data_IF_943424449266
#
_entry.id   IF_943424449266
#
_cell.length_a   1.000
_cell.length_b   1.000
_cell.length_c   1.000
_cell.angle_alpha   90.00
_cell.angle_beta   90.00
_cell.angle_gamma   90.00
#
_symmetry.space_group_name_H-M   'P 1'
#
loop_
_entity.id
_entity.type
_entity.pdbx_description
1 polymer ?
#
# COMPACT_ATOMS: atom_id res chain seq x y z
N UNK A 1 8.67 -7.08 1.58
CA UNK A 1 9.62 -5.94 1.27
C UNK A 1 10.67 -6.42 0.38
N UNK A 2 11.18 -5.49 -0.84
CA UNK A 2 11.71 -5.95 -1.69
C UNK A 2 12.73 -5.43 -1.12
N UNK A 3 14.03 -6.39 -2.18
CA UNK A 3 15.53 -5.55 -1.85
C UNK A 3 16.03 -3.96 -1.92
N UNK A 4 15.11 -3.83 -2.77
CA UNK A 4 15.74 -2.47 -3.38
C UNK A 4 14.96 -0.80 -2.47
N UNK A 5 14.89 -1.23 -0.79
CA UNK A 5 14.39 0.25 -0.36
C UNK A 5 16.01 1.18 -0.11
N UNK A 6 14.78 2.31 -0.72
CA UNK A 6 15.93 3.42 -0.42
C UNK A 6 15.94 4.36 0.37
N UNK A 7 16.75 4.80 1.48
CA UNK A 7 16.72 5.38 3.07
C UNK A 7 16.19 6.62 2.43
N UNK A 8 14.98 7.37 2.90
CA UNK A 8 15.00 8.55 2.59
C UNK A 8 13.74 8.88 1.60
N UNK A 9 13.66 7.35 0.79
CA UNK A 9 12.54 7.30 -0.35
C UNK A 9 11.15 6.46 -0.20
N UNK A 10 11.48 5.66 0.65
CA UNK A 10 10.59 4.67 1.02
C UNK A 10 9.71 4.68 2.48
N UNK A 11 8.70 4.51 2.03
CA UNK A 11 7.76 4.55 2.92
C UNK A 11 7.74 3.55 4.36
N UNK A 12 8.48 2.28 3.91
CA UNK A 12 9.04 1.13 4.47
C UNK A 12 9.64 1.54 5.76
N UNK A 13 10.67 2.41 5.57
CA UNK A 13 11.86 2.70 6.09
C UNK A 13 11.31 4.02 7.23
N UNK A 14 10.77 4.42 6.82
CA UNK A 14 10.28 5.89 7.83
C UNK A 14 9.10 5.26 9.09
N UNK A 15 8.71 3.64 8.49
CA UNK A 15 7.90 2.94 9.49
C UNK A 15 8.87 2.20 9.94
N UNK A 16 10.11 1.89 9.64
CA UNK A 16 11.17 0.85 10.12
C UNK A 16 11.50 2.05 11.25
N UNK A 17 12.25 2.90 10.86
CA UNK A 17 12.63 4.40 11.86
C UNK A 17 11.71 3.88 13.11
N UNK A 18 10.30 4.83 12.79
CA UNK A 18 8.88 5.31 13.95
C UNK A 18 9.21 3.57 14.74
N UNK A 19 9.51 2.32 14.62
CA UNK A 19 9.34 1.35 15.23
C UNK A 19 10.01 0.99 15.59
N UNK A 20 11.96 1.47 15.86
CA UNK A 20 12.35 0.88 16.57
C UNK A 20 13.20 2.28 17.20
N UNK A 21 12.49 3.47 17.15
CA UNK A 21 12.02 5.05 18.45
C UNK A 21 11.22 4.13 19.46
N UNK A 22 10.26 3.36 19.39
CA UNK A 22 9.30 3.00 20.21
C UNK A 22 10.00 2.22 20.83
N UNK A 23 11.19 1.12 20.23
CA UNK A 23 11.49 -0.05 21.32
C UNK A 23 11.56 -1.47 20.07
N UNK A 24 10.52 -1.16 19.28
CA UNK A 24 10.33 -2.42 19.26
C UNK A 24 11.62 -3.16 18.14
N UNK A 25 11.60 -4.46 18.50
CA UNK A 25 12.11 -5.09 17.48
C UNK A 25 11.35 -5.37 15.99
N UNK A 26 12.47 -5.48 15.25
CA UNK A 26 12.34 -5.45 14.04
C UNK A 26 12.77 -6.18 12.85
N UNK A 27 12.04 -7.24 12.51
CA UNK A 27 12.65 -8.44 11.16
C UNK A 27 12.29 -7.88 9.70
N UNK A 28 13.17 -8.47 9.47
CA UNK A 28 12.52 -8.14 7.20
C UNK A 28 13.15 -10.07 6.91
N UNK A 29 12.21 -10.27 6.34
CA UNK A 29 12.27 -11.81 5.40
C UNK A 29 11.86 -11.30 4.04
N UNK A 30 11.84 -12.53 3.14
CA UNK A 30 11.49 -12.62 1.81
C UNK A 30 10.44 -13.74 1.39
N UNK A 31 9.16 -13.54 0.67
CA UNK A 31 8.64 -14.69 0.50
C UNK A 31 9.55 -15.95 0.22
N UNK A 32 10.08 -15.94 -0.45
CA UNK A 32 11.41 -16.79 -0.89
C UNK A 32 11.60 -17.94 0.27
N UNK A 33 11.61 -16.79 1.62
CA UNK A 33 12.49 -17.75 2.59
C UNK A 33 10.98 -18.60 3.17
N UNK A 34 10.14 -18.31 3.00
CA UNK A 34 8.88 -18.87 3.82
C UNK A 34 8.57 -20.37 3.93
N UNK A 35 8.31 -21.13 5.18
CA UNK A 35 8.39 -22.50 4.74
C UNK A 35 7.16 -22.77 5.97
N UNK A 36 6.47 -23.75 5.82
CA UNK A 36 5.85 -24.48 6.55
C UNK A 36 6.12 -26.24 7.09
N UNK A 37 6.14 -26.16 8.33
CA UNK A 37 7.42 -26.92 8.99
C UNK A 37 6.84 -27.07 10.13
N UNK A 38 6.60 -28.34 10.30
CA UNK A 38 5.86 -28.95 11.58
C UNK A 38 4.56 -28.43 11.93
N UNK A 39 3.64 -27.68 11.61
CA UNK A 39 2.23 -27.12 11.70
C UNK A 39 2.75 -25.26 11.89
N UNK A 40 3.76 -25.28 11.73
CA UNK A 40 4.68 -23.59 12.31
C UNK A 40 4.88 -23.09 10.85
N UNK A 41 4.57 -21.79 10.82
CA UNK A 41 4.68 -20.95 9.75
C UNK A 41 5.52 -20.35 10.01
N UNK A 42 7.67 -20.35 9.30
CA UNK A 42 8.54 -20.10 9.79
C UNK A 42 8.80 -19.15 8.23
N UNK A 43 9.82 -18.19 8.90
CA UNK A 43 11.02 -17.47 7.89
C UNK A 43 12.26 -17.42 8.37
N UNK A 44 12.52 -17.66 6.52
CA UNK A 44 14.59 -17.31 7.25
C UNK A 44 14.53 -15.47 7.11
N UNK A 45 14.81 -14.91 8.24
CA UNK A 45 14.65 -13.68 8.82
C UNK A 45 15.99 -13.12 8.96
N UNK A 46 15.93 -11.55 8.95
CA UNK A 46 16.90 -10.79 9.55
C UNK A 46 16.84 -9.89 10.47
N UNK A 47 17.44 -9.40 11.54
CA UNK A 47 17.26 -8.53 12.82
C UNK A 47 17.43 -7.09 11.61
N UNK A 48 17.05 -5.61 11.42
CA UNK A 48 16.84 -4.93 10.44
C UNK A 48 17.10 -3.70 11.61
N UNK A 49 18.35 -2.83 10.86
CA UNK A 49 18.91 -1.54 11.67
C UNK A 49 18.50 -0.30 10.57
N UNK A 50 17.97 0.27 10.79
CA UNK A 50 17.97 2.17 9.68
C UNK A 50 19.10 3.01 10.79
N UNK A 51 20.23 3.29 9.98
CA UNK A 51 21.12 4.33 10.23
C UNK A 51 20.51 5.44 9.58
N UNK A 52 21.68 6.52 9.54
CA UNK A 52 20.94 7.74 9.08
C UNK A 52 20.90 7.65 6.98
N UNK A 53 22.00 7.30 6.40
CA UNK A 53 22.06 7.22 5.06
C UNK A 53 21.81 5.47 4.56
N UNK A 54 21.74 4.47 5.84
CA UNK A 54 21.61 3.34 5.10
C UNK A 54 20.63 2.15 5.96
N UNK A 55 20.63 0.83 5.60
CA UNK A 55 19.43 -0.02 6.24
C UNK A 55 20.86 -1.41 6.09
N UNK A 56 20.74 -1.59 7.34
CA UNK A 56 21.43 -2.62 7.31
C UNK A 56 20.62 -4.12 7.92
N UNK A 57 21.27 -5.33 7.35
CA UNK A 57 20.72 -6.64 7.68
C UNK A 57 21.57 -7.19 8.85
N UNK A 58 21.35 -7.78 9.73
CA UNK A 58 21.88 -8.33 10.48
C UNK A 58 21.53 -9.67 10.92
N UNK A 59 22.27 -10.65 11.85
CA UNK A 59 21.29 -11.83 12.64
C UNK A 59 20.44 -12.66 11.85
N UNK A 60 20.93 -13.64 10.74
CA UNK A 60 20.09 -14.06 10.03
C UNK A 60 19.93 -15.56 10.76
N UNK A 61 18.61 -15.87 10.88
CA UNK A 61 17.68 -16.66 12.00
C UNK A 61 16.24 -16.88 11.26
N UNK A 62 16.37 -18.16 11.85
CA UNK A 62 14.89 -18.86 11.46
C UNK A 62 14.00 -18.78 12.38
N UNK A 63 13.02 -17.50 12.35
CA UNK A 63 12.32 -16.96 12.93
C UNK A 63 10.44 -17.77 12.63
N UNK A 64 9.96 -18.16 13.97
CA UNK A 64 8.60 -18.77 13.85
C UNK A 64 7.36 -16.86 13.88
N UNK A 65 6.79 -17.29 12.54
CA UNK A 65 6.21 -16.28 12.25
C UNK A 65 4.98 -16.08 12.65
N UNK A 66 4.34 -16.93 13.95
CA UNK A 66 3.47 -16.79 14.80
C UNK A 66 3.69 -16.46 16.08
N UNK A 67 4.99 -16.31 16.21
CA UNK A 67 5.21 -15.12 17.75
C UNK A 67 5.39 -14.08 17.79
N UNK A 68 5.44 -13.52 16.51
CA UNK A 68 5.34 -12.11 15.96
C UNK A 68 3.71 -11.18 16.70
N UNK A 69 4.38 -10.42 16.92
CA UNK A 69 3.14 -8.95 17.08
C UNK A 69 2.40 -8.82 16.36
N UNK A 70 2.97 -8.30 15.35
CA UNK A 70 2.59 -7.53 14.23
C UNK A 70 3.50 -7.78 12.78
N UNK A 71 2.91 -8.68 11.98
CA UNK A 71 3.51 -8.61 10.42
C UNK A 71 3.06 -7.78 9.16
N UNK A 72 4.04 -6.81 8.48
CA UNK A 72 3.68 -6.20 7.48
C UNK A 72 3.86 -7.02 5.94
N UNK A 73 2.58 -6.89 5.27
CA UNK A 73 2.89 -7.48 4.09
C UNK A 73 3.30 -5.46 2.89
N UNK A 74 4.08 -5.82 2.98
CA UNK A 74 5.00 -4.77 1.83
C UNK A 74 5.93 -4.98 0.69
N UNK A 75 5.43 -6.31 -0.16
CA UNK A 75 5.74 -6.92 -1.06
C UNK A 75 5.10 -5.94 -2.25
N UNK A 76 6.22 -5.93 -2.95
CA UNK A 76 5.58 -4.73 -4.57
C UNK A 76 4.96 -5.55 -5.32
N UNK A 77 4.36 -4.90 -6.42
CA UNK A 77 4.04 -6.23 -7.40
C UNK A 77 5.29 -6.68 -8.37
N UNK A 78 4.94 -8.19 -8.82
CA UNK A 78 3.95 -8.07 -9.17
C UNK A 78 2.81 -9.05 -8.17
N UNK A 79 1.31 -8.73 -8.68
CA UNK A 79 0.51 -10.14 -8.36
C UNK A 79 0.40 -11.64 -8.64
N UNK A 80 1.66 -12.12 -8.38
CA UNK A 80 1.38 -13.53 -9.36
C UNK A 80 0.93 -14.38 -8.49
N UNK A 81 1.50 -16.17 -8.50
CA UNK A 81 0.94 -17.28 -8.16
C UNK A 81 1.65 -17.10 -6.65
N UNK A 82 2.91 -16.35 -6.60
CA UNK A 82 4.02 -16.55 -5.59
C UNK A 82 3.26 -15.86 -4.56
N UNK A 83 2.88 -14.28 -4.76
CA UNK A 83 2.33 -13.52 -3.87
C UNK A 83 0.76 -14.03 -3.24
N UNK A 84 0.10 -14.54 -4.26
CA UNK A 84 -1.21 -15.41 -3.94
C UNK A 84 -1.02 -16.54 -2.99
N UNK A 85 -0.24 -17.28 -3.23
CA UNK A 85 0.76 -18.46 -2.27
C UNK A 85 0.63 -17.97 -0.75
N UNK A 86 1.81 -16.82 -1.03
CA UNK A 86 1.78 -16.43 0.50
C UNK A 86 0.61 -16.00 1.04
N UNK A 87 -0.06 -15.24 0.81
CA UNK A 87 -1.13 -14.53 1.25
C UNK A 87 -1.95 -15.79 2.01
N UNK A 88 -1.76 -16.95 1.31
CA UNK A 88 -2.53 -18.12 1.83
C UNK A 88 -1.87 -18.77 3.02
N UNK A 89 -0.60 -18.40 3.02
CA UNK A 89 0.53 -18.97 4.12
C UNK A 89 0.28 -18.14 5.30
N UNK A 90 0.13 -16.41 5.12
CA UNK A 90 0.07 -15.27 6.31
C UNK A 90 -1.35 -15.31 7.06
N UNK A 91 -2.63 -16.01 6.12
CA UNK A 91 -3.94 -16.15 6.79
C UNK A 91 -4.21 -16.66 7.92
N UNK A 92 -3.13 -17.81 7.87
CA UNK A 92 -3.40 -18.42 8.47
C UNK A 92 -2.92 -18.41 10.39
N UNK A 93 -1.90 -17.16 10.09
CA UNK A 93 -1.33 -16.92 11.59
C UNK A 93 -2.22 -16.43 12.42
N UNK A 94 -2.33 -16.45 13.76
CA UNK A 94 -2.76 -15.41 14.27
C UNK A 94 -2.24 -13.98 14.87
N UNK A 95 -1.70 -13.48 14.24
CA UNK A 95 -0.97 -12.26 14.01
C UNK A 95 -1.40 -10.70 13.37
N UNK A 96 -1.06 -9.65 14.25
CA UNK A 96 -2.10 -8.49 13.60
C UNK A 96 -0.76 -8.48 12.17
N UNK A 97 -2.00 -8.70 10.99
CA UNK A 97 -1.76 -8.31 9.88
C UNK A 97 -2.17 -6.96 9.12
N UNK A 98 -0.64 -5.96 8.80
CA UNK A 98 -0.90 -4.77 8.25
C UNK A 98 -0.28 -4.88 6.92
N UNK A 99 -1.25 -5.24 5.85
CA UNK A 99 -2.47 -5.47 5.87
C UNK A 99 -3.19 -7.03 6.19
N UNK A 100 -4.17 -7.25 6.35
CA UNK A 100 -5.07 -8.37 6.24
C UNK A 100 -4.58 -9.46 4.74
N UNK A 101 -4.25 -10.40 4.65
CA UNK A 101 -3.72 -11.33 3.71
C UNK A 101 -4.38 -11.99 2.57
N UNK A 102 -5.69 -12.07 3.30
CA UNK A 102 -7.24 -11.91 2.61
C UNK A 102 -7.31 -10.85 2.02
N UNK A 103 -7.57 -10.11 2.26
CA UNK A 103 -8.86 -8.55 2.03
C UNK A 103 -7.40 -8.07 0.66
N UNK A 104 -5.87 -7.99 0.53
CA UNK A 104 -5.29 -7.82 -0.02
C UNK A 104 -5.11 -8.79 -1.23
N UNK A 105 -5.70 -10.23 -1.03
CA UNK A 105 -5.35 -10.69 -2.14
C UNK A 105 -7.17 -10.50 -2.95
N UNK A 106 -7.70 -10.26 -2.43
CA UNK A 106 -9.35 -10.19 -2.72
C UNK A 106 -9.81 -9.18 -3.31
N UNK A 107 -9.13 -8.18 -2.81
CA UNK A 107 -9.36 -6.59 -3.35
C UNK A 107 -7.55 -6.39 -3.91
N UNK A 108 -7.35 -6.48 -5.17
CA UNK A 108 -6.17 -6.31 -6.14
C UNK A 108 -6.98 -4.65 -6.89
N UNK A 109 -5.36 -3.91 -6.79
CA UNK A 109 -5.25 -2.29 -6.41
C UNK A 109 -6.23 -1.87 -8.11
N UNK A 110 -5.86 -2.45 -8.88
CA UNK A 110 -6.76 -1.81 -10.29
C UNK A 110 -8.25 -2.23 -10.05
N UNK A 111 -8.73 -3.48 -9.25
CA UNK A 111 -9.90 -4.17 -9.59
C UNK A 111 -10.84 -3.61 -8.27
N UNK A 112 -9.98 -3.14 -7.06
CA UNK A 112 -11.04 -2.63 -5.96
C UNK A 112 -12.09 -1.12 -6.29
N UNK A 113 -11.24 -0.33 -7.34
CA UNK A 113 -12.34 1.02 -8.06
C UNK A 113 -13.15 0.15 -8.65
N UNK A 114 -13.73 -0.67 -8.59
CA UNK A 114 -14.75 -0.93 -9.40
C UNK A 114 -15.78 -1.59 -8.86
N UNK A 115 -15.58 -1.68 -7.40
CA UNK A 115 -16.88 -1.83 -6.26
C UNK A 115 -17.23 -0.47 -5.98
N UNK A 116 -17.06 0.50 -6.26
CA UNK A 116 -17.62 2.02 -6.39
C UNK A 116 -17.68 2.56 -7.40
N UNK A 117 -18.92 2.26 -8.01
CA UNK A 117 -19.07 2.62 -10.08
C UNK A 117 -19.91 3.80 -9.72
N UNK A 118 -19.67 4.47 -8.57
CA UNK A 118 -20.57 5.82 -9.17
C UNK A 118 -18.89 6.82 -8.82
N UNK A 119 -17.83 6.30 -8.41
CA UNK A 119 -17.05 7.34 -8.74
C UNK A 119 -15.97 7.25 -9.49
N UNK A 120 -15.82 5.42 -10.11
CA UNK A 120 -14.95 5.06 -11.12
C UNK A 120 -15.82 5.55 -12.50
N UNK A 121 -14.26 6.01 -12.67
CA UNK A 121 -14.41 6.25 -14.55
C UNK A 121 -14.63 4.93 -14.90
N UNK A 122 -16.07 5.95 -16.07
CA UNK A 122 -16.60 5.02 -16.95
C UNK A 122 -16.53 4.67 -18.73
N UNK A 123 -15.62 3.74 -18.76
CA UNK A 123 -15.28 3.73 -20.22
C UNK A 123 -16.28 2.58 -20.74
N UNK A 124 -16.52 3.11 -22.13
CA UNK A 124 -17.35 1.95 -22.92
C UNK A 124 -16.57 1.27 -23.74
N UNK A 125 -16.40 -0.22 -23.84
CA UNK A 125 -15.37 -1.30 -24.61
C UNK A 125 -15.63 -1.25 -25.88
N UNK A 126 -16.75 -0.61 -26.46
CA UNK A 126 -17.62 -0.89 -27.85
C UNK A 126 -16.58 -0.78 -28.65
N UNK A 127 -15.29 -0.93 -29.04
CA UNK A 127 -14.22 -0.78 -29.69
C UNK A 127 -12.63 -1.20 -29.73
N UNK A 128 -12.60 -1.77 -28.33
CA UNK A 128 -11.03 -1.80 -28.13
C UNK A 128 -11.23 -3.33 -27.22
N UNK A 129 -12.36 -4.06 -27.61
CA UNK A 129 -12.01 -5.51 -26.34
C UNK A 129 -11.76 -6.44 -26.92
N UNK A 130 -11.86 -6.75 -28.44
CA UNK A 130 -11.30 -8.18 -28.59
C UNK A 130 -10.21 -8.16 -29.37
N UNK A 131 -9.60 -7.25 -30.12
CA UNK A 131 -8.57 -7.31 -30.72
C UNK A 131 -7.34 -7.02 -29.70
N UNK A 132 -7.82 -6.29 -29.02
CA UNK A 132 -6.82 -6.03 -27.39
C UNK A 132 -6.70 -7.49 -26.60
N UNK A 133 -8.08 -8.04 -26.57
CA UNK A 133 -7.95 -9.01 -25.25
C UNK A 133 -6.94 -10.59 -26.25
N UNK A 134 -7.09 -10.52 -27.70
CA UNK A 134 -6.59 -11.71 -28.25
C UNK A 134 -4.79 -11.13 -28.58
N UNK A 135 -4.76 -10.12 -28.36
CA UNK A 135 -3.49 -9.37 -28.78
C UNK A 135 -2.86 -9.69 -27.28
N UNK A 136 -3.29 -9.39 -26.05
CA UNK A 136 -2.74 -9.45 -24.87
C UNK A 136 -2.88 -11.02 -24.13
N UNK A 137 -3.74 -11.82 -24.54
CA UNK A 137 -3.78 -12.47 -23.87
C UNK A 137 -4.57 -13.04 -22.58
N UNK A 138 -4.94 -11.92 -21.82
CA UNK A 138 -5.36 -11.75 -20.66
C UNK A 138 -7.00 -10.83 -20.55
N UNK A 139 -6.65 -10.73 -19.70
CA UNK A 139 -8.48 -9.80 -19.24
C UNK A 139 -7.66 -8.39 -18.77
N UNK A 140 -8.87 -7.36 -19.54
CA UNK A 140 -8.07 -6.30 -19.40
C UNK A 140 -9.19 -4.66 -18.74
N UNK A 141 -8.72 -4.31 -18.13
CA UNK A 141 -9.74 -3.32 -17.28
C UNK A 141 -9.77 -1.61 -18.37
N UNK A 142 -10.37 -1.58 -18.34
CA UNK A 142 -10.91 -0.33 -19.16
C UNK A 142 -11.12 1.17 -18.75
N UNK A 143 -10.84 2.78 -18.44
CA UNK A 143 -11.35 3.17 -17.69
C UNK A 143 -11.53 4.69 -18.77
N UNK A 144 -12.30 5.24 -18.70
CA UNK A 144 -12.26 6.79 -19.29
C UNK A 144 -10.93 7.65 -19.20
N UNK A 145 -10.64 8.18 -20.12
CA UNK A 145 -9.51 8.99 -20.24
C UNK A 145 -10.05 10.07 -19.64
N UNK A 146 -8.80 10.72 -18.35
CA UNK A 146 -9.21 11.97 -17.87
C UNK A 146 -8.25 12.95 -18.01
N UNK A 147 -8.42 14.13 -19.08
CA UNK A 147 -7.02 14.90 -19.27
C UNK A 147 -6.86 15.96 -18.75
N UNK A 148 -7.68 16.41 -17.21
CA UNK A 148 -7.14 17.35 -16.30
C UNK A 148 -6.36 15.70 -15.31
N UNK A 149 -5.29 15.94 -15.91
CA UNK A 149 -4.10 15.49 -15.03
C UNK A 149 -3.43 16.52 -13.95
N UNK A 150 -3.68 17.56 -14.09
CA UNK A 150 -3.49 18.43 -13.28
C UNK A 150 -4.08 18.27 -11.67
N UNK A 151 -5.19 16.91 -11.44
CA UNK A 151 -6.31 16.65 -10.37
C UNK A 151 -5.49 15.58 -9.88
N UNK A 152 -4.74 14.88 -10.02
CA UNK A 152 -3.86 13.74 -9.40
C UNK A 152 -3.95 13.86 -8.56
N UNK A 153 -4.39 13.37 -7.35
CA UNK A 153 -4.04 13.51 -5.81
C UNK A 153 -4.07 11.85 -5.18
N UNK A 154 -2.82 11.56 -4.28
CA UNK A 154 -2.81 10.92 -3.53
C UNK A 154 -3.26 10.92 -2.33
N UNK A 155 -4.15 10.50 -1.99
CA UNK A 155 -4.97 10.26 0.09
C UNK A 155 -4.06 9.00 0.46
N UNK A 156 -3.56 8.69 1.49
CA UNK A 156 -3.27 8.33 2.22
C UNK A 156 -4.40 7.94 3.50
N UNK A 157 -4.76 6.78 3.74
CA UNK A 157 -6.23 6.40 4.46
C UNK A 157 -5.06 5.38 5.42
N UNK A 158 -5.35 5.41 6.82
CA UNK A 158 -5.30 4.96 8.29
C UNK A 158 -6.41 4.32 8.69
N UNK A 159 -6.72 3.26 9.59
CA UNK A 159 -7.87 2.98 9.74
C UNK A 159 -9.59 3.14 9.30
N UNK A 160 -8.95 3.48 7.82
CA UNK A 160 -10.04 3.63 7.17
C UNK A 160 -10.61 5.35 6.90
N UNK A 161 -9.77 6.38 7.57
CA UNK A 161 -9.58 7.60 7.36
C UNK A 161 -8.49 8.31 6.62
N UNK A 162 -8.94 9.48 6.09
CA UNK A 162 -7.59 10.15 5.67
C UNK A 162 -7.06 11.11 6.66
N UNK A 163 -5.77 10.54 6.63
CA UNK A 163 -4.65 11.23 7.28
C UNK A 163 -3.52 12.00 6.78
N UNK A 164 -3.98 12.34 5.06
CA UNK A 164 -3.21 13.62 4.46
C UNK A 164 -3.30 13.37 2.73
N UNK A 165 -3.16 14.10 1.82
CA UNK A 165 -3.51 14.09 0.84
C UNK A 165 -2.08 15.43 0.17
N UNK A 166 -1.94 14.62 -0.74
CA UNK A 166 -0.64 15.60 -1.97
C UNK A 166 -1.20 15.81 -3.13
N UNK A 167 -1.10 16.93 -4.12
CA UNK A 167 -1.48 16.53 -5.63
C UNK A 167 0.07 16.27 -5.92
N UNK A 168 -0.26 15.89 -7.11
CA UNK A 168 1.02 15.46 -7.77
C UNK A 168 0.84 16.24 -9.36
N UNK A 169 1.70 17.33 -9.26
CA UNK A 169 2.07 18.03 -10.04
C UNK A 169 3.30 17.85 -11.26
N UNK A 170 2.43 17.52 -12.73
CA UNK A 170 3.90 17.20 -13.44
C UNK A 170 4.77 18.43 -14.08
N UNK A 171 5.98 17.71 -14.59
CA UNK A 171 7.09 19.34 -14.55
C UNK A 171 7.86 19.14 -15.52
N UNK A 172 7.23 17.88 -16.74
CA UNK A 172 7.30 17.70 -18.07
C UNK A 172 7.08 17.86 -19.02
N UNK A 173 7.24 18.50 -19.86
CA UNK A 173 5.99 19.14 -20.80
C UNK A 173 5.62 18.13 -21.91
N UNK A 174 4.52 17.41 -22.08
CA UNK A 174 3.51 16.34 -22.89
C UNK A 174 4.28 15.30 -21.89
N UNK A 175 4.40 14.85 -20.88
CA UNK A 175 3.86 14.00 -20.08
C UNK A 175 2.61 13.87 -19.70
N UNK A 176 2.11 12.43 -18.97
CA UNK A 176 0.87 12.50 -18.55
C UNK A 176 0.82 11.50 -17.30
N UNK A 177 1.80 11.12 -17.20
CA UNK A 177 1.90 10.36 -16.33
C UNK A 177 2.32 11.10 -14.87
N UNK A 178 1.78 10.81 -13.33
CA UNK A 178 1.92 11.69 -12.67
C UNK A 178 2.66 11.42 -11.48
N UNK A 179 3.28 9.99 -11.63
CA UNK A 179 3.79 9.25 -10.80
C UNK A 179 4.85 10.07 -10.07
N UNK A 180 5.08 10.15 -8.81
CA UNK A 180 6.51 11.00 -8.38
C UNK A 180 7.74 9.92 -8.44
N UNK A 181 7.77 9.05 -8.54
CA UNK A 181 8.55 8.08 -9.43
C UNK A 181 9.46 8.39 -11.00
N UNK A 182 8.18 8.85 -11.98
CA UNK A 182 8.37 9.49 -13.28
C UNK A 182 8.76 11.49 -13.36
N UNK A 183 9.39 12.04 -12.12
CA UNK A 183 9.17 13.02 -11.99
C UNK A 183 8.53 14.33 -11.54
N UNK A 184 6.75 13.68 -11.03
CA UNK A 184 6.08 14.61 -10.44
C UNK A 184 6.82 15.00 -9.00
N UNK A 185 6.69 15.92 -8.84
CA UNK A 185 6.50 17.27 -7.70
C UNK A 185 5.18 16.78 -6.78
N UNK A 186 5.28 16.52 -5.54
CA UNK A 186 4.32 16.47 -4.66
C UNK A 186 4.07 17.94 -4.43
N UNK A 187 2.62 18.57 -4.34
CA UNK A 187 2.76 19.98 -3.60
C UNK A 187 1.15 19.68 -2.91
N UNK A 188 1.10 20.82 -1.83
CA UNK A 188 -0.13 20.98 -0.71
C UNK A 188 -1.43 20.98 -1.30
N UNK A 189 -2.16 20.38 -1.37
CA UNK A 189 -3.70 20.20 -1.62
C UNK A 189 -5.17 19.91 -0.32
N UNK A 190 -6.13 20.69 -1.11
CA UNK A 190 -6.86 20.43 -0.21
C UNK A 190 -8.65 19.46 -1.06
N UNK A 191 -9.04 18.25 -0.03
CA UNK A 191 -9.89 17.36 -1.10
C UNK A 191 -11.21 18.27 -0.89
N UNK A 192 -11.58 18.34 -2.25
CA UNK A 192 -12.86 18.69 -2.07
C UNK A 192 -14.43 17.82 -1.87
N UNK A 193 -15.21 18.32 -1.10
CA UNK A 193 -16.66 17.35 -0.81
C UNK A 193 -17.08 15.81 -0.98
N UNK A 194 -16.29 15.96 -3.04
CA UNK A 194 -16.41 14.88 -3.35
C UNK A 194 -15.66 14.04 -3.12
N UNK A 195 -14.28 14.18 -3.24
CA UNK A 195 -13.02 13.56 -2.64
C UNK A 195 -12.98 13.10 -1.54
N UNK A 196 -14.03 14.38 -0.52
CA UNK A 196 -13.90 13.30 1.18
C UNK A 196 -14.81 12.40 1.36
N UNK A 197 -15.62 12.26 0.12
CA UNK A 197 -16.95 11.15 0.01
C UNK A 197 -16.56 9.87 -0.14
N UNK A 198 -15.53 10.02 -1.45
CA UNK A 198 -14.65 8.67 -2.01
C UNK A 198 -13.79 8.02 -0.58
N UNK A 199 -13.07 9.36 -0.11
CA UNK A 199 -12.32 8.62 1.11
C UNK A 199 -12.98 8.34 1.91
N UNK A 200 -13.97 8.40 2.69
CA UNK A 200 -14.99 7.97 3.45
C UNK A 200 -15.41 6.23 3.02
N UNK A 201 -16.28 6.46 1.76
CA UNK A 201 -16.57 5.23 1.13
C UNK A 201 -15.67 4.12 1.03
N UNK A 202 -14.45 4.76 0.56
CA UNK A 202 -13.22 3.38 0.69
C UNK A 202 -13.07 2.95 1.58
N UNK A 203 -12.57 3.99 2.69
CA UNK A 203 -12.33 3.63 3.98
C UNK A 203 -13.19 3.01 5.19
N UNK A 204 -14.56 3.33 4.63
CA UNK A 204 -15.52 2.16 5.15
C UNK A 204 -15.21 0.47 5.09
N UNK A 205 -15.28 0.20 3.48
CA UNK A 205 -15.03 -0.64 3.17
C UNK A 205 -13.85 -1.47 3.39
N UNK A 206 -12.30 -1.02 3.20
CA UNK A 206 -11.18 -1.15 3.85
C UNK A 206 -11.06 -1.86 5.48
N UNK A 207 -11.91 -0.86 6.12
CA UNK A 207 -12.07 -0.61 7.63
C UNK A 207 -12.45 -2.14 7.76
N UNK A 208 -13.67 -2.29 6.72
CA UNK A 208 -14.54 -3.79 6.78
C UNK A 208 -13.77 -4.88 6.61
N UNK A 209 -12.91 -5.21 6.08
CA UNK A 209 -12.18 -6.10 5.58
C UNK A 209 -11.08 -6.26 6.10
N UNK A 210 -10.40 -5.61 6.79
CA UNK A 210 -9.05 -5.70 7.76
C UNK A 210 -7.78 -4.79 6.77
N UNK A 211 -8.06 -3.69 5.99
CA UNK A 211 -7.20 -3.06 5.57
C UNK A 211 -6.86 -1.74 6.20
N UNK A 212 -5.64 -1.86 7.43
CA UNK A 212 -5.41 -0.88 7.98
C UNK A 212 -4.76 0.29 7.17
N UNK A 213 -4.07 -0.21 6.33
CA UNK A 213 -3.26 1.11 5.62
C UNK A 213 -3.14 0.94 4.52
N UNK A 214 -3.37 2.27 3.80
CA UNK A 214 -4.14 2.17 1.83
C UNK A 214 -3.70 3.61 1.59
N UNK A 215 -3.08 3.53 0.06
CA UNK A 215 -2.68 4.66 -0.62
C UNK A 215 -3.87 4.78 -1.93
N UNK A 216 -4.79 5.85 -1.70
CA UNK A 216 -5.79 5.60 -3.10
C UNK A 216 -5.21 6.95 -3.90
N UNK A 217 -5.54 6.91 -5.05
CA UNK A 217 -5.49 8.08 -6.04
C UNK A 217 -7.12 7.95 -6.65
N UNK A 218 -6.75 9.42 -6.64
CA UNK A 218 -8.36 10.76 -7.46
C UNK A 218 -7.80 10.94 -8.58
N UNK A 219 -8.13 10.85 -9.40
CA UNK A 219 -8.09 11.75 -10.28
C UNK A 219 -9.35 12.66 -11.12
N UNK A 220 -9.63 13.86 -11.67
CA UNK A 220 -10.74 14.47 -12.17
C UNK A 220 -12.05 13.94 -11.57
N UNK A 221 -11.69 13.81 -10.28
CA UNK A 221 -12.83 13.53 -8.89
C UNK A 221 -13.01 12.21 -9.34
N UNK A 222 -12.58 11.05 -9.61
CA UNK A 222 -12.81 9.55 -9.52
C UNK A 222 -11.77 9.08 -9.12
N UNK A 223 -12.28 7.68 -8.68
CA UNK A 223 -11.16 6.63 -8.19
C UNK A 223 -10.59 6.13 -9.38
N UNK A 224 -9.34 5.95 -9.20
CA UNK A 224 -8.09 5.25 -9.87
C UNK A 224 -7.67 4.36 -9.87
N UNK A 225 -7.47 3.81 -8.56
CA UNK A 225 -6.62 3.25 -7.84
C UNK A 225 -6.58 3.11 -6.27
N UNK A 226 -6.46 2.00 -6.26
CA UNK A 226 -6.22 1.47 -4.05
C UNK A 226 -5.15 1.06 -4.20
N UNK A 227 -4.01 1.25 -3.85
CA UNK A 227 -2.91 0.70 -2.77
C UNK A 227 -3.05 -0.17 -1.68
N UNK A 228 -2.88 -1.43 -1.52
CA UNK A 228 -3.31 -2.09 -0.56
C UNK A 228 -2.20 -2.97 0.35
N UNK A 229 -0.84 -3.12 -0.51
CA UNK A 229 -0.02 -3.74 0.04
C UNK A 229 1.38 -2.43 0.28
N UNK A 230 1.58 -1.77 -0.70
CA UNK A 230 2.82 -1.10 -0.23
C UNK A 230 2.92 0.42 -1.07
N UNK A 231 1.29 0.83 -0.10
CA UNK A 231 1.12 2.11 -0.37
C UNK A 231 2.65 3.02 0.32
N UNK A 232 2.65 4.26 -1.33
CA UNK A 232 3.64 4.93 -0.72
C UNK A 232 2.36 6.58 -0.29
N UNK A 233 3.57 8.00 0.10
CA UNK A 233 2.66 9.22 0.34
C UNK A 233 3.12 9.79 1.34
N UNK A 234 3.74 9.01 2.48
CA UNK A 234 4.18 9.37 4.17
C UNK A 234 5.23 10.26 3.68
N UNK A 235 6.37 10.12 3.42
CA UNK A 235 7.23 10.95 2.86
C UNK A 235 6.87 12.17 2.45
N UNK A 236 5.84 12.15 1.22
CA UNK A 236 5.11 13.58 0.90
C UNK A 236 4.76 14.30 1.75
N UNK A 237 4.18 13.41 2.22
CA UNK A 237 2.99 14.74 2.86
C UNK A 237 3.80 15.23 3.86
N UNK A 238 4.73 13.89 4.88
CA UNK A 238 5.49 14.63 6.12
C UNK A 238 6.43 16.12 5.13
N UNK A 239 6.95 15.92 4.10
CA UNK A 239 7.65 16.62 3.20
C UNK A 239 6.92 18.53 3.09
N UNK A 240 5.64 17.85 2.44
CA UNK A 240 4.77 19.13 2.21
C UNK A 240 4.11 19.81 3.34
N UNK A 241 4.03 18.98 4.09
CA UNK A 241 2.83 19.81 5.58
C UNK A 241 3.94 19.71 6.70
N UNK A 242 5.31 19.53 6.61
CA UNK A 242 6.04 18.96 8.38
C UNK A 242 5.69 18.13 9.22
N UNK A 243 5.02 17.15 8.32
CA UNK A 243 4.08 16.48 9.48
C UNK A 243 4.98 15.12 9.76
N UNK A 244 4.71 14.16 10.59
CA UNK A 244 5.04 12.51 11.12
C UNK A 244 4.45 11.83 11.27
N UNK A 245 3.48 11.60 9.95
CA UNK A 245 2.88 10.14 9.70
C UNK A 245 3.06 8.71 10.17
N UNK A 246 4.37 8.81 10.03
CA UNK A 246 4.93 7.13 10.28
C UNK A 246 4.71 6.99 12.02
N UNK A 247 4.73 8.18 12.58
CA UNK A 247 3.66 8.05 14.13
C UNK A 247 2.41 7.70 14.22
N UNK A 248 1.57 8.43 13.88
CA UNK A 248 0.49 8.33 13.27
C UNK A 248 0.38 6.67 13.21
N UNK A 249 0.65 5.86 12.03
CA UNK A 249 0.22 5.09 11.56
C UNK A 249 0.72 3.78 12.47
N UNK A 250 1.64 3.89 13.52
CA UNK A 250 2.52 3.30 14.48
C UNK A 250 1.43 3.36 16.09
N UNK A 251 0.81 4.98 16.12
CA UNK A 251 -0.66 4.27 17.06
C UNK A 251 -1.92 4.03 16.84
N UNK A 252 -2.12 3.96 15.72
CA UNK A 252 -2.85 2.85 14.94
C UNK A 252 -2.38 1.65 15.13
N UNK A 253 -1.93 1.15 14.64
CA UNK A 253 -0.96 -0.16 14.64
C UNK A 253 -0.81 -1.10 15.92
N UNK A 254 -0.45 0.15 16.65
CA UNK A 254 -0.63 -0.65 18.53
C UNK A 254 -1.68 -0.37 19.03
N UNK A 255 -2.49 0.15 18.67
CA UNK A 255 -4.31 0.22 19.28
C UNK A 255 -4.83 -0.84 19.15
N UNK A 256 -4.61 -1.38 17.44
CA UNK A 256 -5.47 -1.98 16.76
C UNK A 256 -4.62 -3.40 17.09
N UNK A 257 -3.78 -3.85 17.57
CA UNK A 257 -3.05 -4.85 18.32
C UNK A 257 -3.62 -5.18 19.82
N UNK A 258 -3.80 -4.28 20.67
CA UNK A 258 -4.57 -4.15 21.76
C UNK A 258 -6.15 -4.34 21.87
N UNK A 259 -6.69 -4.17 20.61
CA UNK A 259 -7.69 -4.50 21.13
C UNK A 259 -8.20 -6.05 19.35
N UNK A 260 -6.84 -6.04 19.31
CA UNK A 260 -7.23 -7.83 18.14
C UNK A 260 -7.91 -8.47 19.17
N UNK A 261 -9.04 -9.71 18.89
CA UNK A 261 -9.33 -10.66 19.52
C UNK A 261 -8.95 -11.36 19.69
N UNK A 262 -8.58 -12.43 20.70
CA UNK A 262 -7.25 -13.49 20.52
C UNK A 262 -8.05 -14.61 19.99
#
# INVERSE_FOLDING_TARGET
>A
MDEDVVVGRDASVKLIEEAQRRGHEVFFYRPAGLAFSCGELVAEAFSIRVGADSLGLYDKARLSLGELDILFVRQNPPFDMQYVTTTYLLERLNVLMVNNPKAIRDHPEKLLPLSFPKVCGKADVGGISASMVEHYGAPLVAQQFIDDVSSDKRVVLLGGKSIGAIRRRVTAIGEIRTNLRVGAVPEATELSDKEREICHDVGMLLSSVGILFAGIDILGGCLIEVNTTSPCGILEINQVYGKTLERDCWDHFEYALSHKSP
#
